data_IF_590010907667
#
_entry.id   IF_590010907667
#
_cell.length_a   1.000
_cell.length_b   1.000
_cell.length_c   1.000
_cell.angle_alpha   90.00
_cell.angle_beta   90.00
_cell.angle_gamma   90.00
#
_symmetry.space_group_name_H-M   'P 1'
#
loop_
_entity.id
_entity.type
_entity.pdbx_description
1 polymer ?
#
# COMPACT_ATOMS: atom_id res chain seq x y z
N UNK A 1 -6.99 7.67 -24.37
CA UNK A 1 -6.61 6.34 -25.19
C UNK A 1 -5.01 6.30 -25.05
N UNK A 2 -4.50 6.41 -24.31
CA UNK A 2 -2.95 6.27 -24.04
C UNK A 2 -2.42 5.67 -22.69
N UNK A 3 -3.31 4.51 -21.99
CA UNK A 3 -2.64 3.94 -21.49
C UNK A 3 -3.65 2.30 -21.18
N UNK A 4 -3.47 1.79 -22.49
CA UNK A 4 -4.07 0.73 -23.06
C UNK A 4 -2.72 0.09 -22.71
N UNK A 5 -1.57 0.86 -23.20
CA UNK A 5 -0.25 0.12 -23.60
C UNK A 5 0.76 -0.59 -22.63
N UNK A 6 0.11 -0.39 -21.12
CA UNK A 6 1.01 -1.12 -19.65
C UNK A 6 -0.36 -2.13 -19.19
N UNK A 7 -1.35 -2.15 -19.63
CA UNK A 7 -1.62 -3.64 -18.84
C UNK A 7 -1.07 -4.66 -19.21
N UNK A 8 0.36 -4.72 -18.38
CA UNK A 8 1.05 -5.84 -18.04
C UNK A 8 -0.37 -6.67 -17.40
N UNK A 9 0.29 -8.22 -17.75
CA UNK A 9 -1.02 -9.23 -16.41
C UNK A 9 -1.17 -8.94 -15.85
N UNK A 10 -0.86 -8.25 -14.92
CA UNK A 10 -0.72 -8.00 -13.39
C UNK A 10 -2.19 -7.34 -13.00
N UNK A 11 -2.81 -8.13 -12.07
CA UNK A 11 -4.17 -7.45 -11.65
C UNK A 11 -5.10 -8.79 -11.44
N UNK A 12 -6.23 -7.99 -11.05
CA UNK A 12 -7.91 -8.99 -10.59
C UNK A 12 -7.75 -9.49 -12.28
N UNK A 13 -8.82 -11.00 -12.21
CA UNK A 13 -8.93 -11.67 -13.29
C UNK A 13 -10.18 -11.12 -13.64
N UNK A 14 -10.62 -11.25 -15.08
CA UNK A 14 -12.52 -10.58 -14.93
C UNK A 14 -12.97 -11.76 -14.43
N UNK A 15 -14.06 -11.48 -13.94
CA UNK A 15 -14.59 -12.17 -13.02
C UNK A 15 -16.23 -11.83 -13.46
N UNK A 16 -17.42 -12.96 -12.86
CA UNK A 16 -18.85 -12.55 -12.87
C UNK A 16 -18.87 -11.79 -11.70
N UNK A 17 -20.28 -10.45 -11.55
CA UNK A 17 -20.38 -9.55 -10.80
C UNK A 17 -20.93 -10.62 -9.70
N UNK A 18 -19.94 -10.95 -8.50
CA UNK A 18 -20.06 -11.39 -7.34
C UNK A 18 -19.48 -10.19 -6.41
N UNK A 19 -19.51 -10.65 -5.03
CA UNK A 19 -18.98 -9.43 -4.05
C UNK A 19 -17.75 -8.84 -4.36
N UNK A 20 -16.81 -9.68 -3.94
CA UNK A 20 -15.27 -9.74 -3.93
C UNK A 20 -14.78 -8.64 -5.21
N UNK A 21 -15.40 -9.19 -6.70
CA UNK A 21 -15.34 -8.75 -7.67
C UNK A 21 -15.94 -6.59 -7.93
N UNK A 22 -16.89 -7.13 -7.10
CA UNK A 22 -17.89 -5.01 -6.88
C UNK A 22 -16.75 -4.59 -6.02
N UNK A 23 -16.24 -5.19 -4.76
CA UNK A 23 -15.72 -4.96 -3.38
C UNK A 23 -14.11 -4.06 -4.71
N UNK A 24 -13.14 -4.99 -5.67
CA UNK A 24 -12.54 -4.53 -6.32
C UNK A 24 -12.29 -3.70 -7.03
N UNK A 25 -13.50 -4.18 -7.93
CA UNK A 25 -14.03 -2.83 -9.42
C UNK A 25 -14.14 -1.44 -8.27
N UNK A 26 -14.70 -1.25 -7.41
CA UNK A 26 -14.92 -0.27 -7.01
C UNK A 26 -13.62 0.72 -5.85
N UNK A 27 -12.84 -0.29 -5.59
CA UNK A 27 -11.53 0.27 -4.96
C UNK A 27 -10.58 1.11 -6.09
N UNK A 28 -10.74 0.06 -7.28
CA UNK A 28 -9.78 0.36 -8.73
C UNK A 28 -10.18 2.16 -9.03
N UNK A 29 -11.49 1.94 -9.23
CA UNK A 29 -12.22 3.02 -10.16
C UNK A 29 -11.95 4.27 -8.86
N UNK A 30 -11.82 4.20 -7.47
CA UNK A 30 -11.41 5.11 -6.55
C UNK A 30 -10.04 5.80 -7.46
N UNK A 31 -9.12 4.80 -7.48
CA UNK A 31 -7.79 5.35 -7.76
C UNK A 31 -7.74 6.10 -9.50
N UNK A 32 -8.47 5.52 -10.04
CA UNK A 32 -8.97 5.84 -11.81
C UNK A 32 -9.44 7.17 -11.85
N UNK A 33 -10.48 7.70 -10.41
CA UNK A 33 -11.24 8.70 -10.59
C UNK A 33 -10.32 9.90 -10.15
N UNK A 34 -9.39 9.44 -9.63
CA UNK A 34 -8.80 10.13 -8.81
C UNK A 34 -8.23 11.90 -9.34
N UNK A 35 -8.16 11.58 -10.53
CA UNK A 35 -7.40 12.66 -11.60
C UNK A 35 -6.09 12.58 -11.37
N UNK A 36 -5.50 12.56 -10.53
CA UNK A 36 -4.00 11.88 -10.08
C UNK A 36 -2.87 11.28 -10.60
N UNK A 37 -3.67 9.92 -10.78
CA UNK A 37 -3.17 9.13 -11.03
C UNK A 37 -2.44 8.83 -12.68
N UNK A 38 -3.61 9.59 -13.50
CA UNK A 38 -2.56 9.91 -14.93
C UNK A 38 -1.47 10.47 -14.77
N UNK A 39 -1.68 11.73 -14.06
CA UNK A 39 -0.37 12.77 -13.53
C UNK A 39 1.21 12.28 -13.04
N UNK A 40 0.49 10.92 -11.89
CA UNK A 40 1.88 10.44 -11.17
C UNK A 40 2.14 9.42 -11.51
N UNK A 41 1.50 8.61 -12.79
CA UNK A 41 1.67 7.17 -12.96
C UNK A 41 3.03 6.56 -13.53
N UNK A 42 4.10 7.48 -13.75
CA UNK A 42 5.21 7.77 -14.22
C UNK A 42 6.18 7.56 -12.70
N UNK A 43 5.83 8.14 -11.82
CA UNK A 43 6.42 8.60 -10.60
C UNK A 43 5.88 6.67 -9.43
N UNK A 44 4.54 6.69 -9.76
CA UNK A 44 3.80 5.92 -9.01
C UNK A 44 3.94 4.20 -9.21
N UNK A 45 3.88 4.13 -10.45
CA UNK A 45 3.73 2.93 -11.12
C UNK A 45 3.62 1.64 -10.87
N UNK A 46 5.11 1.00 -10.20
CA UNK A 46 4.97 0.49 -9.49
C UNK A 46 4.12 0.03 -8.16
N UNK A 47 3.90 0.90 -7.85
CA UNK A 47 2.98 1.34 -6.35
C UNK A 47 1.67 0.68 -6.59
N UNK A 48 1.10 1.19 -8.03
CA UNK A 48 -0.02 0.89 -8.32
C UNK A 48 -0.17 -0.74 -9.04
N UNK A 49 1.12 -1.27 -9.60
CA UNK A 49 0.89 -2.49 -10.10
C UNK A 49 1.06 -3.32 -8.87
N UNK A 50 1.83 -3.32 -7.66
CA UNK A 50 1.66 -3.85 -6.60
C UNK A 50 0.08 -3.94 -6.02
N UNK A 51 -0.10 -3.01 -5.96
CA UNK A 51 -1.43 -2.80 -5.78
C UNK A 51 -2.54 -3.49 -6.35
N UNK A 52 -2.32 -3.68 -7.77
CA UNK A 52 -3.12 -4.77 -8.39
C UNK A 52 -3.06 -5.44 -8.03
N UNK A 53 -1.69 -6.65 -8.00
CA UNK A 53 -1.68 -7.84 -7.68
C UNK A 53 -2.11 -7.71 -5.56
N UNK A 54 -1.95 -6.80 -5.14
CA UNK A 54 -3.07 -7.07 -3.54
C UNK A 54 -4.20 -7.55 -4.03
N UNK A 55 -5.19 -6.59 -4.91
CA UNK A 55 -6.62 -6.99 -5.34
C UNK A 55 -6.82 -8.35 -5.71
N UNK A 56 -5.34 -8.94 -7.03
CA UNK A 56 -5.57 -9.93 -7.50
C UNK A 56 -5.98 -11.59 -6.09
N UNK A 57 -4.84 -11.25 -5.09
CA UNK A 57 -4.90 -12.09 -3.92
C UNK A 57 -5.73 -11.60 -3.35
N UNK A 58 -6.63 -10.56 -3.11
CA UNK A 58 -7.84 -10.62 -2.68
C UNK A 58 -9.07 -11.56 -3.09
N UNK A 59 -9.25 -11.01 -4.30
CA UNK A 59 -10.12 -12.08 -5.20
C UNK A 59 -9.66 -13.86 -5.14
N UNK A 60 -8.59 -13.85 -4.82
CA UNK A 60 -8.35 -15.55 -5.20
C UNK A 60 -8.06 -15.65 -3.02
N UNK A 61 -8.67 -14.81 -2.45
CA UNK A 61 -8.83 -15.29 -1.07
C UNK A 61 -7.60 -15.70 -0.45
N UNK A 62 -6.25 -14.81 -1.21
CA UNK A 62 -5.61 -14.87 -0.29
C UNK A 62 -4.90 -13.76 1.04
N UNK A 63 -5.67 -13.74 2.04
CA UNK A 63 -5.81 -12.35 2.77
C UNK A 63 -4.36 -12.11 3.21
N UNK A 64 -3.62 -13.18 3.79
CA UNK A 64 -2.01 -12.70 3.93
C UNK A 64 -1.82 -12.17 3.34
N UNK A 65 -1.70 -12.62 1.92
CA UNK A 65 -0.68 -12.39 0.62
C UNK A 65 -1.42 -10.56 0.30
N UNK A 66 -2.66 -11.07 0.46
CA UNK A 66 -3.26 -9.29 0.46
C UNK A 66 -2.35 -8.00 0.85
N UNK A 67 -2.22 -8.41 2.80
CA UNK A 67 -1.54 -7.30 3.35
C UNK A 67 -0.37 -7.40 3.16
N UNK A 68 0.40 -8.14 2.71
CA UNK A 68 2.03 -7.89 2.24
C UNK A 68 1.88 -6.62 0.76
N UNK A 69 1.43 -7.47 0.15
CA UNK A 69 1.06 -6.75 -1.38
C UNK A 69 0.60 -5.04 -0.71
N UNK A 70 -0.25 -4.41 0.02
CA UNK A 70 -0.93 -3.65 0.44
C UNK A 70 0.49 -2.53 1.24
N UNK A 71 1.19 -3.84 1.99
CA UNK A 71 2.41 -3.06 2.61
C UNK A 71 3.75 -2.44 1.58
N UNK A 72 4.02 -3.73 0.44
CA UNK A 72 4.61 -3.49 -0.33
C UNK A 72 4.55 -2.20 -1.67
N UNK A 73 2.72 -1.92 -1.73
CA UNK A 73 2.73 -1.17 -2.42
C UNK A 73 3.05 0.26 -1.99
N UNK A 74 2.95 0.61 -0.71
CA UNK A 74 2.98 1.78 0.24
C UNK A 74 4.43 1.89 0.29
N UNK A 75 5.15 0.71 0.68
CA UNK A 75 6.88 1.06 1.00
C UNK A 75 7.50 1.58 -0.33
N UNK A 76 7.18 0.78 -1.53
CA UNK A 76 7.63 1.62 -2.81
C UNK A 76 6.99 2.96 -3.13
N UNK A 77 5.59 3.55 -2.85
CA UNK A 77 5.80 4.58 -3.06
C UNK A 77 6.29 5.57 -2.37
N UNK A 78 6.56 5.16 -0.92
CA UNK A 78 7.50 6.18 -0.23
C UNK A 78 9.39 6.01 -0.19
N UNK A 79 9.51 4.68 -1.05
CA UNK A 79 10.74 4.56 -1.42
C UNK A 79 10.82 5.40 -2.68
N UNK A 80 10.22 5.63 -3.85
CA UNK A 80 9.96 6.74 -4.73
C UNK A 80 10.47 8.04 -4.24
N UNK A 81 9.18 8.56 -3.88
CA UNK A 81 9.09 9.79 -3.31
C UNK A 81 10.38 10.25 -2.13
N UNK A 82 10.84 9.31 -1.69
CA UNK A 82 12.38 9.50 -0.83
C UNK A 82 13.83 9.94 -1.71
N UNK A 83 13.41 9.43 -3.29
CA UNK A 83 14.64 9.23 -4.05
C UNK A 83 14.55 10.24 -5.26
N UNK A 84 12.70 10.39 -5.07
CA UNK A 84 12.83 11.24 -6.69
C UNK A 84 13.43 12.69 -6.01
N UNK A 85 14.26 13.46 -7.33
CA UNK A 85 14.52 14.46 -7.26
C UNK A 85 13.91 15.27 -8.87
N UNK A 86 14.07 16.29 -8.91
CA UNK A 86 13.76 17.17 -9.69
C UNK A 86 12.59 16.99 -10.69
N UNK A 87 11.36 17.30 -9.89
CA UNK A 87 10.04 16.39 -10.18
C UNK A 87 9.52 17.36 -11.17
N UNK A 88 9.47 17.02 -12.71
CA UNK A 88 8.85 18.12 -13.95
C UNK A 88 7.76 17.62 -14.01
N UNK A 89 6.78 18.30 -13.90
CA UNK A 89 5.68 17.96 -15.03
C UNK A 89 5.27 19.27 -16.25
N UNK A 90 5.24 18.15 -17.58
CA UNK A 90 4.48 18.80 -18.66
C UNK A 90 3.44 18.30 -19.29
N UNK A 91 2.55 19.20 -19.79
CA UNK A 91 1.52 18.77 -20.02
C UNK A 91 1.39 18.83 -21.22
N UNK A 92 0.77 17.88 -21.79
CA UNK A 92 0.67 17.29 -23.53
C UNK A 92 -0.74 17.08 -23.27
N UNK A 93 -0.97 18.23 -23.89
CA UNK A 93 -2.87 18.29 -24.05
C UNK A 93 -3.52 18.79 -22.97
N UNK A 94 -4.72 18.21 -22.32
CA UNK A 94 -5.17 17.92 -20.87
C UNK A 94 -4.68 17.09 -20.29
N UNK A 95 -3.62 16.50 -20.15
CA UNK A 95 -2.99 15.79 -19.26
C UNK A 95 -1.29 17.04 -18.81
N UNK A 96 -1.54 16.47 -17.33
CA UNK A 96 -0.16 16.70 -16.70
C UNK A 96 0.47 15.53 -16.16
N UNK A 97 1.76 15.36 -17.37
CA UNK A 97 2.77 14.19 -16.92
C UNK A 97 3.41 14.48 -16.18
N UNK A 98 3.88 13.94 -14.87
CA UNK A 98 5.25 14.04 -13.95
C UNK A 98 6.25 13.11 -14.13
N UNK A 99 7.54 13.78 -14.73
CA UNK A 99 8.76 12.48 -14.16
C UNK A 99 10.01 12.96 -13.18
N UNK A 100 10.88 12.51 -13.37
CA UNK A 100 11.33 12.44 -11.96
C UNK A 100 12.96 12.10 -12.63
N UNK A 101 13.95 12.91 -11.89
CA UNK A 101 15.69 12.26 -11.97
C UNK A 101 15.64 11.44 -10.32
N UNK A 102 16.79 10.45 -10.53
CA UNK A 102 17.03 9.67 -9.03
C UNK A 102 18.30 10.64 -8.68
N UNK A 103 17.79 10.43 -7.91
CA UNK A 103 18.98 10.56 -6.72
C UNK A 103 20.60 9.60 -6.82
N UNK A 104 21.61 9.79 -7.16
CA UNK A 104 22.28 8.97 -7.26
C UNK A 104 22.58 8.13 -5.41
N UNK A 105 22.09 6.83 -6.06
CA UNK A 105 22.06 5.32 -5.36
C UNK A 105 23.26 6.12 -4.26
N UNK A 106 22.28 5.89 -3.35
CA UNK A 106 22.74 5.66 -1.91
C UNK A 106 22.04 4.73 -0.97
N UNK A 107 23.03 3.40 -0.63
CA UNK A 107 22.56 2.63 -0.27
C UNK A 107 22.36 2.45 1.10
N UNK A 108 22.87 3.64 1.66
CA UNK A 108 22.10 4.37 3.46
C UNK A 108 20.84 4.77 3.03
N UNK A 109 20.53 5.14 2.32
CA UNK A 109 18.79 5.57 2.40
C UNK A 109 17.84 4.61 2.18
N UNK A 110 18.22 3.35 1.63
CA UNK A 110 17.65 1.85 0.96
C UNK A 110 17.11 1.23 2.21
N UNK A 111 18.03 1.39 3.55
CA UNK A 111 17.47 -0.36 4.29
C UNK A 111 16.56 0.17 5.40
N UNK A 112 15.92 1.19 5.82
CA UNK A 112 14.99 1.50 6.63
C UNK A 112 13.40 2.53 6.14
N UNK A 113 12.53 2.15 6.83
CA UNK A 113 11.52 2.45 6.20
C UNK A 113 11.31 3.67 7.08
N UNK A 114 11.82 3.72 8.46
CA UNK A 114 11.27 4.96 9.51
C UNK A 114 12.64 6.00 9.02
N UNK A 115 13.92 5.75 8.19
CA UNK A 115 14.78 6.60 7.32
C UNK A 115 14.04 7.25 5.96
N UNK A 116 13.87 6.43 5.25
CA UNK A 116 13.11 6.60 4.17
C UNK A 116 11.26 7.79 4.13
N UNK A 117 10.99 6.97 5.46
CA UNK A 117 9.47 8.26 5.98
C UNK A 117 9.69 9.66 6.59
N UNK A 118 10.81 9.80 7.29
CA UNK A 118 11.76 10.98 7.14
C UNK A 118 12.18 11.90 5.96
N UNK A 119 12.87 11.37 5.50
CA UNK A 119 12.68 11.85 4.47
C UNK A 119 11.80 12.20 3.44
N UNK A 120 10.95 11.53 3.20
CA UNK A 120 9.55 12.06 2.44
C UNK A 120 8.83 13.18 3.26
N UNK A 121 9.05 12.98 4.71
CA UNK A 121 8.24 14.31 5.91
C UNK A 121 9.23 15.53 5.29
N UNK A 122 10.34 15.60 5.48
CA UNK A 122 11.57 16.57 4.93
C UNK A 122 10.70 17.13 3.47
N UNK A 123 10.57 16.28 2.90
CA UNK A 123 9.91 16.89 1.27
C UNK A 123 8.61 17.53 1.25
N UNK A 124 7.51 16.35 1.69
CA UNK A 124 6.53 16.65 1.59
C UNK A 124 5.76 17.18 2.59
N UNK A 125 4.55 17.86 3.00
CA UNK A 125 3.67 17.77 4.37
C UNK A 125 2.56 16.59 4.45
N UNK A 126 3.26 15.42 5.00
CA UNK A 126 2.23 14.22 5.35
C UNK A 126 1.48 14.83 6.81
N UNK A 127 0.54 14.51 6.15
CA UNK A 127 -0.35 14.89 7.77
C UNK A 127 -0.57 13.43 8.48
N UNK A 128 -0.94 13.60 9.65
CA UNK A 128 -1.23 12.82 10.72
C UNK A 128 -2.04 11.19 10.40
N UNK A 129 -3.36 11.52 9.56
CA UNK A 129 -4.21 10.42 9.16
C UNK A 129 -3.33 9.72 8.13
N UNK A 130 -2.48 10.06 7.28
CA UNK A 130 -1.59 9.22 6.33
C UNK A 130 -0.79 8.32 7.05
N UNK A 131 -0.13 8.70 8.17
CA UNK A 131 0.72 8.33 9.06
C UNK A 131 0.15 7.48 9.81
N UNK A 132 -1.39 7.72 10.12
CA UNK A 132 -1.96 6.83 11.15
C UNK A 132 -2.03 5.29 9.84
N UNK A 133 -3.11 5.25 8.97
CA UNK A 133 -2.85 4.49 7.74
C UNK A 133 -1.56 3.68 7.18
N UNK A 134 -0.48 4.46 6.72
CA UNK A 134 0.66 3.45 6.76
C UNK A 134 1.38 2.93 7.96
N UNK A 135 1.03 3.14 9.16
CA UNK A 135 1.19 2.37 10.19
C UNK A 135 0.68 0.96 10.58
N UNK A 136 -0.85 1.16 10.36
CA UNK A 136 -1.45 0.12 10.68
C UNK A 136 -1.74 -0.84 9.75
N UNK A 137 -1.66 -0.42 8.24
CA UNK A 137 -1.46 -1.27 6.80
C UNK A 137 0.37 -2.12 7.00
N UNK A 138 1.50 -1.22 7.22
CA UNK A 138 2.75 -1.97 7.94
C UNK A 138 2.32 -2.97 8.94
N UNK A 139 1.95 -2.23 9.80
CA UNK A 139 1.58 -3.60 11.14
C UNK A 139 1.02 -5.03 10.45
N UNK A 140 -0.22 -4.58 9.72
CA UNK A 140 -0.85 -5.60 9.11
C UNK A 140 0.17 -6.81 8.25
N UNK A 141 0.97 -6.01 7.21
CA UNK A 141 1.50 -6.78 6.56
C UNK A 141 2.88 -7.57 7.15
N UNK A 142 3.33 -6.55 8.20
CA UNK A 142 4.36 -7.40 9.32
C UNK A 142 3.88 -8.50 9.77
N UNK A 143 2.46 -8.32 10.37
CA UNK A 143 2.01 -9.70 10.79
C UNK A 143 1.76 -10.88 10.02
N UNK A 144 1.71 -10.54 8.77
CA UNK A 144 1.34 -11.60 7.64
C UNK A 144 2.99 -11.90 7.34
N UNK A 145 3.93 -11.65 7.32
CA UNK A 145 5.24 -12.24 6.89
C UNK A 145 5.85 -12.39 7.78
N UNK A 146 5.10 -12.72 9.45
CA UNK A 146 5.88 -13.24 10.49
C UNK A 146 4.69 -14.10 10.84
N UNK A 147 3.77 -14.20 10.23
CA UNK A 147 2.95 -14.98 11.09
C UNK A 147 3.24 -16.57 12.03
N UNK A 148 4.17 -17.46 11.43
CA UNK A 148 4.62 -18.17 12.06
C UNK A 148 5.48 -17.73 13.45
N UNK A 149 6.14 -17.25 13.38
CA UNK A 149 6.56 -15.90 14.58
C UNK A 149 5.33 -15.74 15.65
N UNK A 150 4.42 -14.82 15.05
CA UNK A 150 3.43 -14.29 15.88
C UNK A 150 2.43 -15.45 16.59
N UNK A 151 1.98 -16.48 15.50
CA UNK A 151 1.80 -17.89 16.00
C UNK A 151 1.90 -18.44 17.67
N UNK A 152 3.62 -18.49 16.76
CA UNK A 152 4.22 -19.32 18.34
C UNK A 152 4.61 -18.30 19.56
N UNK A 153 4.58 -17.07 19.29
CA UNK A 153 4.21 -15.87 20.41
C UNK A 153 2.95 -16.09 21.06
N UNK A 154 2.24 -16.74 20.46
CA UNK A 154 0.20 -16.81 20.92
C UNK A 154 0.02 -18.02 21.80
N UNK A 155 0.62 -19.19 21.31
CA UNK A 155 1.32 -20.63 21.85
C UNK A 155 1.83 -20.23 23.10
N UNK A 156 2.99 -19.64 23.14
CA UNK A 156 3.95 -19.41 24.95
C UNK A 156 3.04 -18.74 25.71
N UNK A 157 2.21 -17.81 25.40
CA UNK A 157 1.14 -17.18 26.07
C UNK A 157 0.26 -17.61 26.44
N UNK A 158 -0.38 -18.66 25.94
CA UNK A 158 -1.44 -19.19 25.67
C UNK A 158 -0.83 -20.69 27.16
N UNK A 159 -0.18 -21.54 26.84
CA UNK A 159 0.74 -22.21 27.68
C UNK A 159 1.08 -21.86 28.98
N UNK A 160 1.73 -20.66 29.24
CA UNK A 160 2.11 -19.64 30.31
C UNK A 160 0.49 -19.24 31.49
N UNK A 161 -0.35 -19.08 30.71
CA UNK A 161 -1.68 -18.72 31.04
C UNK A 161 -1.82 -20.56 31.84
N UNK A 162 -1.97 -21.20 31.11
CA UNK A 162 -2.72 -22.28 31.19
C UNK A 162 -1.64 -23.09 32.80
N UNK A 163 -0.01 -22.55 32.98
CA UNK A 163 0.41 -23.51 34.09
C UNK A 163 -0.04 -22.27 35.15
N UNK A 164 -0.13 -20.75 34.74
CA UNK A 164 -0.45 -19.79 36.06
C UNK A 164 -2.01 -20.10 36.72
N UNK A 165 -2.78 -20.29 35.67
CA UNK A 165 -4.32 -19.84 36.00
C UNK A 165 -5.15 -21.01 35.91
N UNK A 166 -5.86 -22.03 36.86
CA UNK A 166 -7.05 -23.21 36.34
C UNK A 166 -8.11 -22.35 35.82
N UNK A 167 -8.38 -21.54 35.10
CA UNK A 167 -9.40 -21.08 34.87
C UNK A 167 -9.62 -20.46 33.66
N UNK A 168 -10.80 -20.90 32.66
CA UNK A 168 -10.83 -20.12 31.78
C UNK A 168 -10.53 -18.80 31.37
N UNK A 169 -9.32 -19.06 29.97
CA UNK A 169 -8.98 -17.32 29.21
C UNK A 169 -9.68 -17.50 28.33
N UNK A 170 -9.85 -15.93 28.00
CA UNK A 170 -10.65 -15.59 26.98
C UNK A 170 -9.51 -14.98 25.96
N UNK A 171 -9.17 -16.05 24.94
CA UNK A 171 -8.38 -15.87 24.14
C UNK A 171 -8.54 -15.47 22.71
N UNK A 172 -8.62 -13.67 22.79
CA UNK A 172 -8.94 -13.17 21.79
C UNK A 172 -7.32 -12.10 20.73
N UNK A 173 -6.64 -13.47 20.87
CA UNK A 173 -5.27 -13.08 19.58
C UNK A 173 -5.48 -13.21 18.64
N UNK A 174 -5.07 -12.23 17.74
CA UNK A 174 -5.30 -11.97 16.59
C UNK A 174 -4.25 -13.12 15.27
N UNK A 175 -5.11 -14.45 15.20
CA UNK A 175 -4.43 -15.87 14.96
C UNK A 175 -4.04 -16.21 13.08
N UNK A 176 -4.86 -14.88 12.49
CA UNK A 176 -5.04 -14.78 11.02
C UNK A 176 -5.28 -13.47 10.37
N UNK A 177 -5.39 -13.36 9.12
CA UNK A 177 -6.51 -12.47 8.69
C UNK A 177 -7.13 -12.14 7.98
N UNK A 178 -8.58 -11.61 8.45
CA UNK A 178 -9.83 -12.11 8.10
C UNK A 178 -10.30 -11.69 6.38
N UNK A 179 -11.26 -12.19 5.93
CA UNK A 179 -11.35 -10.78 4.89
C UNK A 179 -11.94 -9.81 5.05
N UNK A 180 -12.85 -9.13 6.21
CA UNK A 180 -13.02 -8.01 6.53
C UNK A 180 -11.95 -7.20 6.74
N UNK A 181 -10.69 -7.77 7.67
CA UNK A 181 -9.69 -6.88 7.93
C UNK A 181 -8.37 -7.04 6.36
N UNK A 182 -8.29 -7.61 5.46
CA UNK A 182 -8.08 -7.31 4.38
C UNK A 182 -8.58 -6.63 3.20
N UNK A 183 -9.62 -6.12 3.14
CA UNK A 183 -10.60 -5.11 2.41
C UNK A 183 -10.39 -4.08 3.27
N UNK A 184 -10.20 -3.77 4.66
CA UNK A 184 -10.05 -2.36 5.66
C UNK A 184 -8.34 -2.21 5.23
N UNK A 185 -7.69 -2.59 4.96
CA UNK A 185 -6.32 -2.95 4.35
C UNK A 185 -6.07 -2.38 3.16
N UNK A 186 -7.21 -3.01 2.11
CA UNK A 186 -7.22 -2.65 0.82
C UNK A 186 -7.11 -1.26 0.32
N UNK A 187 -8.86 -1.10 1.19
CA UNK A 187 -9.24 0.72 1.20
C UNK A 187 -8.15 1.78 1.94
N UNK A 188 -7.85 1.26 2.80
CA UNK A 188 -6.97 2.01 3.13
C UNK A 188 -5.42 2.57 2.39
N UNK A 189 -5.22 1.15 1.51
CA UNK A 189 -3.99 1.59 0.55
C UNK A 189 -4.13 2.84 -0.43
N UNK A 190 -5.85 2.24 -0.77
CA UNK A 190 -6.44 3.42 -2.19
C UNK A 190 -6.16 4.78 -1.47
N UNK A 191 -6.67 4.28 -0.52
CA UNK A 191 -7.25 6.22 0.08
C UNK A 191 -5.47 6.89 0.62
N UNK A 192 -4.46 5.75 0.74
CA UNK A 192 -2.93 6.61 0.90
C UNK A 192 -2.24 6.53 -0.52
N UNK A 193 -2.81 5.48 -1.38
CA UNK A 193 -1.68 6.10 -2.83
C UNK A 193 -2.75 7.47 -3.35
N UNK A 194 -3.82 7.51 -3.32
CA UNK A 194 -4.66 8.71 -3.79
C UNK A 194 -3.78 10.32 -3.09
N UNK A 195 -3.71 9.80 -1.88
CA UNK A 195 -3.55 11.15 -0.57
C UNK A 195 -1.95 11.43 -1.44
N UNK A 196 -0.73 10.53 -1.41
CA UNK A 196 0.66 10.56 -2.01
C UNK A 196 0.58 11.20 -3.39
N UNK A 197 -0.35 10.70 -4.14
CA UNK A 197 -0.34 11.19 -5.38
C UNK A 197 -0.58 12.46 -5.37
N UNK A 198 -1.69 13.04 -4.89
CA UNK A 198 -2.26 13.91 -4.79
C UNK A 198 -1.21 15.24 -4.00
N UNK A 199 -0.56 14.44 -2.93
CA UNK A 199 0.45 15.89 -2.63
C UNK A 199 1.89 15.73 -4.02
N UNK A 200 2.60 14.81 -4.16
CA UNK A 200 3.51 14.69 -4.84
C UNK A 200 3.02 15.88 -6.52
N UNK A 201 1.34 15.52 -7.05
CA UNK A 201 1.13 16.53 -7.78
C UNK A 201 0.76 17.65 -7.41
N UNK A 202 0.35 18.50 -6.61
CA UNK A 202 0.18 19.36 -5.92
C UNK A 202 1.35 20.58 -5.31
N UNK A 203 2.16 19.51 -5.06
CA UNK A 203 3.64 20.07 -4.78
C UNK A 203 4.41 20.38 -5.66
N UNK A 204 4.57 19.98 -6.90
CA UNK A 204 5.38 19.90 -8.36
C UNK A 204 4.65 20.94 -9.49
N UNK A 205 3.21 19.94 -9.35
CA UNK A 205 2.68 20.80 -10.77
C UNK A 205 2.15 21.99 -11.13
N UNK A 206 1.18 21.99 -9.65
CA UNK A 206 0.18 22.86 -9.50
C UNK A 206 1.40 24.65 -8.71
N UNK A 207 1.97 25.36 -9.89
CA UNK A 207 2.71 26.09 -9.68
C UNK A 207 1.68 27.46 -10.59
#
# INVERSE_FOLDING_TARGET
>A
MAFEFARILIGPKPCNNNEKCREINNLWEKIENSKTLESTYLIFSLSYDLFREALACYQNSAYLATSIMCRDSLESAIYIMAIAKDIKCCDIGNLSICSYTHEEYRQDIIRDYGSMLSKVEGKYKIDESIKNNLKEIRSDGNFAAHLAQKIDESYKDITEFYNKHSKKAEFSKRNWITKDEAYKTLDKTVNVLIALSKIVYETNCKK
#
